data_IF_232747449249
#
_entry.id   IF_232747449249
#
_cell.length_a   1.000
_cell.length_b   1.000
_cell.length_c   1.000
_cell.angle_alpha   90.00
_cell.angle_beta   90.00
_cell.angle_gamma   90.00
#
_symmetry.space_group_name_H-M   'P 1'
#
loop_
_entity.id
_entity.type
_entity.pdbx_description
1 polymer ?
#
# COMPACT_ATOMS: atom_id res chain seq x y z
N UNK A 1 5.98 -9.64 -10.35
CA UNK A 1 7.49 -10.27 -10.54
C UNK A 1 7.96 -10.20 -11.84
N UNK A 2 6.93 -10.60 -13.28
CA UNK A 2 7.62 -10.17 -14.51
C UNK A 2 7.96 -8.90 -14.54
N UNK A 3 8.31 -7.95 -14.31
CA UNK A 3 8.75 -6.49 -14.13
C UNK A 3 9.68 -6.65 -12.98
N UNK A 4 9.70 -7.25 -12.32
CA UNK A 4 11.22 -7.37 -11.40
C UNK A 4 10.95 -6.04 -10.16
N UNK A 5 9.97 -6.02 -9.90
CA UNK A 5 9.43 -5.74 -8.83
C UNK A 5 8.89 -6.64 -7.27
N UNK A 6 10.19 -6.54 -6.30
CA UNK A 6 9.29 -6.98 -5.51
C UNK A 6 8.00 -6.65 -4.72
N UNK A 7 7.78 -8.32 -4.81
CA UNK A 7 6.09 -8.10 -4.11
C UNK A 7 5.78 -9.69 -3.35
N UNK A 8 5.32 -9.54 -2.10
CA UNK A 8 5.04 -11.05 -1.65
C UNK A 8 4.15 -12.10 -2.26
N UNK A 9 4.22 -13.14 -1.55
CA UNK A 9 4.01 -13.96 -2.52
C UNK A 9 2.50 -14.12 -2.55
N UNK A 10 2.05 -14.11 -3.48
CA UNK A 10 0.03 -13.81 -3.20
C UNK A 10 0.08 -14.78 -4.35
N UNK A 11 -1.10 -15.24 -4.00
CA UNK A 11 -2.34 -15.96 -4.56
C UNK A 11 -3.70 -15.52 -5.07
N UNK A 12 -4.68 -15.09 -5.83
CA UNK A 12 -5.89 -14.93 -6.23
C UNK A 12 -6.23 -16.53 -5.68
N UNK A 13 -7.40 -16.38 -4.72
CA UNK A 13 -8.28 -17.55 -4.01
C UNK A 13 -9.57 -17.45 -4.40
N UNK A 14 -10.24 -18.39 -4.95
CA UNK A 14 -11.40 -18.89 -5.17
C UNK A 14 -11.89 -19.95 -4.46
N UNK A 15 -12.92 -20.64 -4.34
CA UNK A 15 -13.57 -22.38 -3.75
C UNK A 15 -12.98 -23.35 -4.05
N UNK A 16 -12.70 -23.29 -5.06
CA UNK A 16 -11.44 -24.49 -5.84
C UNK A 16 -9.93 -24.68 -5.12
N UNK A 17 -9.45 -23.57 -5.59
CA UNK A 17 -8.07 -23.62 -5.20
C UNK A 17 -7.85 -23.25 -3.54
N UNK A 18 -8.92 -22.93 -2.57
CA UNK A 18 -8.45 -22.65 -1.34
C UNK A 18 -7.81 -23.05 -0.36
N UNK A 19 -8.47 -24.19 -0.92
CA UNK A 19 -7.13 -25.85 0.12
C UNK A 19 -5.62 -25.50 0.07
N UNK A 20 -5.12 -25.12 -1.07
CA UNK A 20 -3.68 -24.80 -1.60
C UNK A 20 -3.22 -23.33 -0.84
N UNK A 21 -4.15 -22.80 0.02
CA UNK A 21 -3.15 -21.35 0.43
C UNK A 21 -2.43 -21.87 1.21
N UNK A 22 -2.79 -22.56 2.19
CA UNK A 22 -1.55 -23.18 3.46
C UNK A 22 -0.69 -23.84 2.97
N UNK A 23 -0.12 -24.51 1.81
CA UNK A 23 0.53 -25.23 1.27
C UNK A 23 1.74 -24.55 0.78
N UNK A 24 1.16 -23.45 -0.06
CA UNK A 24 1.80 -22.43 -0.99
C UNK A 24 2.37 -21.19 -0.17
N UNK A 25 1.59 -20.65 0.56
CA UNK A 25 1.90 -19.40 1.37
C UNK A 25 2.52 -19.77 2.83
N UNK A 26 2.58 -20.85 3.41
CA UNK A 26 2.92 -21.10 4.81
C UNK A 26 2.20 -20.29 6.08
N UNK A 27 2.29 -20.63 7.28
CA UNK A 27 1.92 -19.52 8.28
C UNK A 27 2.95 -18.84 8.50
N UNK A 28 2.41 -17.93 9.45
CA UNK A 28 0.86 -17.35 9.47
C UNK A 28 0.95 -16.22 7.79
N UNK A 29 -0.25 -16.28 7.19
CA UNK A 29 -0.46 -15.54 5.93
C UNK A 29 -1.49 -14.21 6.25
N UNK A 30 -2.43 -13.74 5.61
CA UNK A 30 -2.50 -13.03 5.51
C UNK A 30 -3.70 -12.75 4.23
N UNK A 31 -5.36 -12.50 4.54
CA UNK A 31 -6.20 -12.88 3.55
C UNK A 31 -6.67 -11.06 3.50
N UNK A 32 -7.09 -10.71 2.49
CA UNK A 32 -7.54 -9.64 1.89
C UNK A 32 -8.85 -9.58 1.05
N UNK A 33 -9.93 -9.09 0.89
CA UNK A 33 -10.97 -8.92 0.24
C UNK A 33 -10.68 -7.29 -0.70
N UNK A 34 -10.74 -8.58 -1.68
CA UNK A 34 -9.85 -7.34 -3.37
C UNK A 34 -11.14 -5.50 -3.53
N UNK A 35 -12.09 -5.60 -2.28
CA UNK A 35 -13.02 -4.77 -2.95
C UNK A 35 -12.97 -3.99 -0.89
N UNK A 36 -11.83 -4.10 -0.49
CA UNK A 36 -12.01 -3.49 1.22
C UNK A 36 -10.33 -2.35 1.08
N UNK A 37 -11.06 -1.03 1.92
CA UNK A 37 -10.40 0.02 1.94
C UNK A 37 -9.76 -0.13 3.52
N UNK A 38 -8.81 0.86 3.87
CA UNK A 38 -8.51 1.06 5.05
C UNK A 38 -8.46 -0.20 6.26
N UNK A 39 -7.60 -1.05 5.93
CA UNK A 39 -7.56 -2.33 6.37
C UNK A 39 -8.79 -2.99 6.70
N UNK A 40 -9.96 -2.61 6.22
CA UNK A 40 -11.07 -3.53 6.55
C UNK A 40 -11.03 -4.70 5.58
N UNK A 41 -11.67 -5.72 6.28
CA UNK A 41 -11.21 -7.08 5.44
C UNK A 41 -10.37 -7.41 5.38
N UNK A 42 -8.89 -7.17 6.29
CA UNK A 42 -7.83 -7.69 5.88
C UNK A 42 -7.50 -8.28 7.39
N UNK A 43 -7.22 -9.65 7.11
CA UNK A 43 -7.20 -10.61 8.40
C UNK A 43 -5.53 -11.59 8.44
N UNK A 44 -4.95 -12.14 9.53
CA UNK A 44 -4.24 -12.57 8.98
C UNK A 44 -4.56 -13.99 9.76
N UNK A 45 -4.09 -15.05 9.41
CA UNK A 45 -4.34 -16.67 9.62
C UNK A 45 -3.06 -17.21 10.12
N UNK A 46 -3.34 -17.63 11.82
CA UNK A 46 -1.69 -18.33 12.30
C UNK A 46 -1.42 -19.88 11.78
N UNK A 47 -2.73 -20.52 11.39
CA UNK A 47 -2.67 -21.81 11.09
C UNK A 47 -3.44 -22.06 10.25
N UNK A 48 -4.34 -23.49 10.21
CA UNK A 48 -4.89 -24.05 8.98
C UNK A 48 -6.79 -24.18 9.49
N UNK A 49 -6.90 -23.88 10.53
CA UNK A 49 -8.02 -23.98 11.43
C UNK A 49 -8.59 -22.18 11.37
N UNK A 50 -7.74 -21.43 11.37
CA UNK A 50 -8.09 -19.56 11.49
C UNK A 50 -8.21 -18.97 9.51
N UNK A 51 -7.48 -20.13 8.94
CA UNK A 51 -7.78 -20.01 7.12
C UNK A 51 -8.85 -20.30 7.14
N UNK A 52 -9.62 -21.67 7.46
CA UNK A 52 -10.29 -21.93 6.95
C UNK A 52 -11.61 -21.29 7.75
N UNK A 53 -11.62 -21.04 8.84
CA UNK A 53 -12.63 -19.97 9.67
C UNK A 53 -13.07 -18.48 8.81
N UNK A 54 -11.68 -17.68 8.34
CA UNK A 54 -11.64 -16.53 7.63
C UNK A 54 -12.50 -16.71 6.10
N UNK A 55 -11.35 -17.84 5.61
CA UNK A 55 -12.02 -18.14 4.05
C UNK A 55 -13.59 -18.09 4.15
N UNK A 56 -14.38 -18.98 4.72
CA UNK A 56 -15.78 -19.54 5.27
C UNK A 56 -16.39 -17.91 5.35
N UNK A 57 -15.64 -17.09 6.23
CA UNK A 57 -16.24 -15.76 6.13
C UNK A 57 -16.18 -14.63 4.99
N UNK A 58 -15.07 -14.83 4.99
CA UNK A 58 -14.58 -14.17 3.20
C UNK A 58 -15.50 -14.47 2.17
N UNK A 59 -15.84 -15.56 1.90
CA UNK A 59 -16.22 -16.60 0.52
C UNK A 59 -17.86 -15.55 0.59
N UNK A 60 -18.41 -15.55 2.36
CA UNK A 60 -19.79 -15.41 2.22
C UNK A 60 -20.32 -13.51 1.93
N UNK A 61 -19.34 -13.10 1.21
CA UNK A 61 -19.37 -11.87 0.81
C UNK A 61 -18.38 -11.33 -0.72
N UNK A 62 -17.71 -12.54 -0.65
CA UNK A 62 -16.89 -12.07 -2.08
C UNK A 62 -16.30 -13.72 -3.14
N UNK A 63 -16.44 -13.58 -4.37
CA UNK A 63 -16.33 -14.57 -4.94
C UNK A 63 -14.46 -14.66 -4.62
N UNK A 64 -13.66 -13.40 -4.73
CA UNK A 64 -12.22 -13.98 -4.97
C UNK A 64 -11.58 -13.22 -3.59
N UNK A 65 -10.91 -13.91 -3.57
CA UNK A 65 -9.75 -12.75 -1.92
C UNK A 65 -8.27 -13.10 -2.44
N UNK A 66 -7.99 -12.03 -2.16
CA UNK A 66 -6.35 -12.33 -2.05
C UNK A 66 -5.61 -12.97 -1.00
N UNK A 67 -4.71 -13.58 -0.89
CA UNK A 67 -3.97 -14.71 -0.04
C UNK A 67 -2.43 -14.13 0.01
N UNK A 68 -1.52 -13.92 1.04
CA UNK A 68 -0.04 -13.12 0.68
C UNK A 68 0.26 -14.21 1.86
N UNK A 69 2.03 -14.02 1.80
CA UNK A 69 2.31 -14.58 2.85
C UNK A 69 2.36 -13.68 3.70
N UNK A 70 2.60 -13.72 4.93
CA UNK A 70 2.89 -12.45 5.79
C UNK A 70 4.33 -11.95 6.08
N UNK A 71 4.44 -11.35 6.23
CA UNK A 71 5.64 -10.18 5.74
C UNK A 71 6.00 -8.81 7.26
N UNK A 72 6.45 -9.92 8.36
CA UNK A 72 6.53 -8.63 9.79
C UNK A 72 7.38 -7.40 9.38
N UNK A 73 6.90 -6.29 10.22
CA UNK A 73 7.53 -5.21 10.27
C UNK A 73 7.39 -4.27 11.26
N UNK A 74 8.11 -3.64 11.45
CA UNK A 74 7.92 -2.44 12.73
C UNK A 74 7.24 -1.23 12.23
N UNK A 75 7.61 -0.81 10.92
CA UNK A 75 6.45 -0.08 10.26
C UNK A 75 6.20 -0.45 9.15
N UNK A 76 5.88 0.41 8.09
CA UNK A 76 5.34 0.20 6.70
C UNK A 76 5.98 1.71 5.90
N UNK A 77 6.97 2.05 5.14
CA UNK A 77 7.06 2.75 4.08
C UNK A 77 6.11 3.31 3.08
N UNK A 78 5.76 5.06 3.42
CA UNK A 78 4.68 4.85 2.26
C UNK A 78 5.33 6.63 1.29
N UNK A 79 5.76 5.53 0.49
CA UNK A 79 6.36 6.81 -0.42
C UNK A 79 5.64 7.44 -1.47
N UNK A 80 5.26 8.88 -1.72
CA UNK A 80 4.31 9.68 -2.64
C UNK A 80 5.11 9.56 -4.01
N UNK A 81 4.53 9.10 -4.77
CA UNK A 81 5.36 9.34 -6.35
C UNK A 81 4.32 10.10 -7.04
N UNK A 82 5.11 11.30 -7.62
CA UNK A 82 3.65 12.46 -8.52
C UNK A 82 4.30 12.57 -9.27
N UNK A 83 3.66 11.89 -10.95
CA UNK A 83 4.26 12.07 -12.23
C UNK A 83 5.98 11.02 -12.30
N UNK A 84 6.15 10.09 -11.77
CA UNK A 84 7.37 9.48 -11.92
C UNK A 84 8.23 10.15 -11.14
N UNK A 85 8.14 10.71 -10.33
CA UNK A 85 9.04 11.99 -9.25
C UNK A 85 8.99 11.85 -8.03
N UNK A 86 9.82 10.75 -6.88
CA UNK A 86 9.43 11.08 -5.37
C UNK A 86 9.00 12.20 -4.94
N UNK A 87 8.02 12.12 -3.89
CA UNK A 87 7.66 13.73 -3.51
C UNK A 87 7.62 13.68 -1.74
N UNK A 88 7.45 12.69 -1.38
CA UNK A 88 7.00 12.37 0.19
C UNK A 88 7.44 11.32 0.63
N UNK A 89 8.00 11.09 1.54
CA UNK A 89 8.50 9.75 2.35
C UNK A 89 8.07 9.77 4.02
N UNK A 90 7.42 8.28 4.11
CA UNK A 90 6.82 8.49 5.67
C UNK A 90 7.03 7.04 6.32
N UNK A 91 7.30 6.54 7.71
CA UNK A 91 7.55 5.60 8.16
C UNK A 91 5.62 5.45 8.86
N UNK A 92 5.35 4.79 8.70
CA UNK A 92 3.52 4.34 9.10
C UNK A 92 3.91 3.54 10.16
N UNK A 93 4.22 3.42 11.59
CA UNK A 93 4.23 2.64 12.79
C UNK A 93 3.27 1.64 12.51
N UNK A 94 3.51 0.26 13.10
CA UNK A 94 2.64 -0.60 13.41
C UNK A 94 1.76 -0.12 14.95
N UNK A 95 0.39 -0.35 15.36
CA UNK A 95 -0.07 -0.03 16.78
C UNK A 95 0.42 -0.99 17.49
N UNK A 96 0.45 -0.12 18.89
CA UNK A 96 1.36 -1.20 19.93
C UNK A 96 0.73 -2.68 20.02
N UNK A 97 0.86 -3.62 19.79
CA UNK A 97 0.78 -4.82 19.81
C UNK A 97 0.26 -5.40 19.42
N UNK A 98 0.19 -4.67 17.68
CA UNK A 98 -0.50 -5.22 17.02
C UNK A 98 0.45 -4.95 15.31
N UNK A 99 0.06 -6.04 14.33
CA UNK A 99 0.42 -6.03 12.94
C UNK A 99 0.56 -5.05 11.64
N UNK A 100 -0.95 -4.40 12.55
CA UNK A 100 -1.11 -3.17 11.40
C UNK A 100 -0.90 -2.23 11.36
N UNK A 101 -0.79 -0.48 10.30
CA UNK A 101 -0.43 0.56 11.24
C UNK A 101 -1.76 1.28 11.38
N UNK A 102 -2.86 0.39 11.37
CA UNK A 102 -4.21 0.73 11.95
C UNK A 102 -4.85 -0.37 12.18
N UNK A 103 -5.86 0.37 13.46
CA UNK A 103 -6.81 -1.34 13.79
C UNK A 103 -7.91 -0.36 14.59
N UNK A 104 -9.44 -1.04 13.42
CA UNK A 104 -10.81 -0.50 14.38
C UNK A 104 -10.60 -1.15 15.55
N UNK A 105 -10.99 -0.38 16.98
CA UNK A 105 -11.60 -0.59 17.96
C UNK A 105 -13.08 -1.15 18.32
N UNK A 106 -13.35 0.07 17.44
CA UNK A 106 -15.14 -0.22 17.07
C UNK A 106 -15.53 -0.09 15.77
N UNK A 107 -16.84 0.52 15.26
CA UNK A 107 -17.93 0.61 13.81
C UNK A 107 -17.24 1.98 13.49
N UNK A 108 -16.64 3.12 14.69
CA UNK A 108 -16.90 4.68 14.53
C UNK A 108 -15.46 4.85 15.02
N UNK A 109 -14.65 3.81 15.69
CA UNK A 109 -13.32 4.60 15.94
C UNK A 109 -12.09 3.19 15.71
N UNK A 110 -10.73 4.05 15.01
CA UNK A 110 -9.89 3.45 14.63
C UNK A 110 -8.32 3.90 15.75
N UNK A 111 -7.27 3.23 16.04
CA UNK A 111 -6.47 3.60 16.53
C UNK A 111 -5.25 3.35 15.10
N UNK A 112 -4.43 4.34 15.53
CA UNK A 112 -3.16 4.51 14.69
C UNK A 112 -1.93 4.27 15.02
N UNK A 113 -0.75 3.89 14.23
CA UNK A 113 0.64 3.87 14.48
C UNK A 113 0.58 5.20 14.51
N UNK A 114 2.52 5.52 15.02
CA UNK A 114 2.81 7.18 14.83
C UNK A 114 3.11 6.98 13.57
N UNK A 115 3.31 8.32 12.82
CA UNK A 115 3.89 8.59 11.57
C UNK A 115 5.29 9.42 11.65
N UNK A 116 5.99 8.92 11.14
CA UNK A 116 7.23 9.98 11.14
C UNK A 116 7.45 10.18 9.41
N UNK A 117 7.66 11.57 9.04
CA UNK A 117 7.91 11.79 7.86
C UNK A 117 9.60 12.62 7.69
N UNK A 118 9.88 12.22 7.11
CA UNK A 118 11.39 11.81 6.45
C UNK A 118 11.50 12.92 5.08
N UNK A 119 13.01 13.74 5.22
CA UNK A 119 13.28 13.98 4.16
C UNK A 119 13.61 12.60 3.00
N UNK A 120 13.64 13.41 2.11
CA UNK A 120 13.76 11.97 0.77
C UNK A 120 15.53 11.84 0.86
N UNK A 121 16.06 12.51 1.35
CA UNK A 121 17.68 12.14 1.38
C UNK A 121 17.82 11.98 3.03
N UNK A 122 16.88 11.51 4.06
CA UNK A 122 16.95 10.89 4.82
C UNK A 122 16.57 9.44 4.27
N UNK A 123 15.76 9.41 3.25
CA UNK A 123 14.90 7.74 3.08
C UNK A 123 16.36 6.83 2.53
N UNK A 124 15.73 5.56 2.66
CA UNK A 124 16.62 4.51 1.81
C UNK A 124 16.64 4.88 0.48
N UNK A 125 18.10 5.07 -0.39
CA UNK A 125 17.72 5.61 -1.82
C UNK A 125 17.09 4.34 -2.27
N UNK A 126 16.81 2.85 -2.06
CA UNK A 126 16.76 2.03 -2.84
C UNK A 126 14.99 1.67 -2.56
N UNK A 127 14.38 2.21 -1.60
CA UNK A 127 13.16 2.25 -1.38
C UNK A 127 12.79 3.23 -2.22
N UNK A 128 13.22 4.24 -2.35
CA UNK A 128 12.50 5.35 -3.30
C UNK A 128 12.90 5.21 -4.55
N UNK A 129 13.77 4.27 -5.15
CA UNK A 129 13.76 3.70 -6.51
C UNK A 129 12.92 2.66 -7.13
N UNK A 130 12.13 1.57 -5.58
CA UNK A 130 11.36 0.83 -5.91
C UNK A 130 10.15 1.48 -5.96
N UNK A 131 9.79 2.63 -4.96
CA UNK A 131 8.22 3.20 -5.28
C UNK A 131 8.03 3.62 -6.13
N UNK A 132 9.28 4.38 -7.14
CA UNK A 132 9.04 4.79 -8.56
C UNK A 132 9.07 4.42 -9.36
N UNK A 133 10.08 2.91 -9.47
CA UNK A 133 9.56 1.86 -10.35
C UNK A 133 7.95 0.85 -10.48
N UNK A 134 8.02 1.05 -9.09
CA UNK A 134 6.31 0.37 -9.03
C UNK A 134 5.55 1.29 -9.85
N UNK A 135 5.25 2.35 -9.13
CA UNK A 135 4.57 3.48 -10.14
C UNK A 135 4.52 3.61 -10.81
N UNK A 136 5.53 4.04 -11.51
CA UNK A 136 5.45 3.81 -12.93
C UNK A 136 4.98 2.63 -14.02
N UNK A 137 4.97 1.63 -13.22
CA UNK A 137 3.94 0.37 -13.51
C UNK A 137 2.13 0.70 -14.13
N UNK A 138 2.17 1.46 -12.96
CA UNK A 138 0.39 1.80 -13.32
C UNK A 138 0.43 3.29 -13.91
N UNK A 139 1.38 4.38 -14.60
CA UNK A 139 1.27 5.35 -15.26
C UNK A 139 1.84 6.38 -14.11
N UNK A 140 1.08 7.46 -14.91
CA UNK A 140 1.83 8.83 -13.93
C UNK A 140 0.93 9.81 -13.53
N UNK A 141 0.54 8.88 -12.17
CA UNK A 141 -0.77 9.30 -11.76
C UNK A 141 0.19 10.34 -10.28
N UNK A 142 -0.97 10.40 -9.52
CA UNK A 142 -0.21 10.16 -7.44
C UNK A 142 -0.55 9.60 -7.28
N UNK A 143 0.12 8.57 -6.52
CA UNK A 143 0.46 7.13 -6.17
C UNK A 143 1.33 7.32 -4.82
N UNK A 144 0.30 6.39 -3.83
CA UNK A 144 1.39 6.03 -2.38
C UNK A 144 1.86 4.98 -2.68
N UNK A 145 2.93 4.49 -2.32
CA UNK A 145 3.55 3.25 -2.55
C UNK A 145 4.20 2.64 -1.10
N UNK A 146 3.14 1.67 -0.75
CA UNK A 146 3.60 0.99 0.27
C UNK A 146 4.38 0.10 0.50
N UNK A 147 5.52 -0.13 1.44
CA UNK A 147 6.87 -0.89 1.49
C UNK A 147 7.13 -1.43 2.37
N UNK A 148 7.81 -2.52 2.70
CA UNK A 148 8.07 -3.08 3.94
C UNK A 148 9.72 -3.37 3.31
N UNK A 149 10.40 -2.65 4.83
CA UNK A 149 12.02 -3.45 5.09
C UNK A 149 11.74 -4.79 5.84
N UNK A 150 12.47 -5.03 5.26
CA UNK A 150 12.87 -6.95 5.61
C UNK A 150 14.34 -7.02 5.65
N UNK A 151 15.32 -7.00 6.60
CA UNK A 151 16.66 -7.02 6.34
C UNK A 151 17.25 -6.41 5.31
N UNK A 152 17.35 -5.74 5.09
CA UNK A 152 17.89 -4.73 4.40
C UNK A 152 17.16 -4.75 2.51
N UNK A 153 16.31 -5.61 2.75
CA UNK A 153 15.58 -5.58 1.56
C UNK A 153 13.77 -5.21 1.49
N UNK A 154 13.74 -4.71 0.19
CA UNK A 154 12.49 -3.58 0.42
C UNK A 154 11.71 -4.51 -0.61
N UNK A 155 9.94 -5.06 -0.27
CA UNK A 155 9.03 -5.38 -0.83
C UNK A 155 7.91 -4.39 -1.16
N UNK A 156 7.11 -3.97 -2.58
CA UNK A 156 5.84 -2.99 -2.10
C UNK A 156 5.20 -4.52 -1.90
N UNK A 157 4.04 -3.88 -0.81
CA UNK A 157 3.04 -4.49 -0.74
C UNK A 157 1.99 -3.70 -1.55
N UNK A 158 1.51 -2.35 -1.69
CA UNK A 158 0.25 -1.69 -2.14
C UNK A 158 0.87 -0.69 -3.25
N UNK A 159 0.11 -0.09 -4.22
CA UNK A 159 0.17 1.14 -4.57
C UNK A 159 -1.50 1.84 -4.86
N UNK A 160 -1.28 2.81 -4.18
CA UNK A 160 -2.96 3.42 -3.72
C UNK A 160 -2.47 4.89 -4.76
N UNK A 161 -3.77 4.68 -5.38
CA UNK A 161 -3.71 5.62 -6.49
C UNK A 161 -4.49 7.01 -6.01
N UNK A 162 -5.06 6.67 -5.03
CA UNK A 162 -5.88 8.05 -4.47
C UNK A 162 -5.21 8.17 -2.96
N UNK A 163 -3.57 8.47 -2.96
CA UNK A 163 -3.21 8.34 -1.23
C UNK A 163 -3.75 9.76 -0.70
N UNK A 164 -4.23 9.29 0.58
CA UNK A 164 -4.03 10.48 1.55
C UNK A 164 -2.53 11.25 1.56
N UNK A 165 -3.32 12.97 1.84
CA UNK A 165 -2.19 13.66 2.43
C UNK A 165 -2.73 14.30 3.47
N UNK A 166 -2.46 13.97 4.68
CA UNK A 166 -2.80 14.79 6.03
C UNK A 166 -2.01 15.63 6.96
N UNK A 167 -2.56 16.84 6.89
CA UNK A 167 -2.09 17.99 7.24
C UNK A 167 -0.85 17.05 8.67
N UNK A 168 0.16 17.86 8.95
CA UNK A 168 1.10 17.27 10.13
C UNK A 168 1.68 15.69 9.71
N UNK A 169 1.17 15.15 8.57
CA UNK A 169 1.62 14.28 8.34
C UNK A 169 2.35 13.79 7.08
N UNK A 170 2.05 13.97 6.08
CA UNK A 170 2.39 13.32 4.66
C UNK A 170 3.52 14.95 4.61
N UNK A 171 2.97 15.77 4.59
CA UNK A 171 2.74 17.35 4.56
C UNK A 171 3.86 17.70 5.46
N UNK A 172 4.57 16.91 6.64
CA UNK A 172 5.15 17.55 7.82
C UNK A 172 6.41 18.03 8.02
N UNK A 173 7.05 17.60 6.87
CA UNK A 173 8.52 18.40 5.89
C UNK A 173 8.24 19.25 4.58
N UNK A 174 7.49 18.59 3.80
CA UNK A 174 7.21 19.79 2.51
C UNK A 174 6.32 21.14 2.76
N UNK A 175 5.46 20.46 3.61
CA UNK A 175 4.26 21.84 4.10
C UNK A 175 3.30 22.28 2.59
N UNK A 176 3.00 23.42 2.76
CA UNK A 176 2.57 23.94 1.45
C UNK A 176 3.34 23.85 -0.07
N UNK A 177 3.91 23.38 0.02
CA UNK A 177 5.06 23.45 -1.11
C UNK A 177 4.60 21.24 -2.04
N UNK A 178 4.49 20.98 -1.45
CA UNK A 178 3.77 19.54 -1.14
C UNK A 178 2.47 19.54 -2.25
N UNK A 179 1.15 20.25 -1.51
CA UNK A 179 0.43 20.78 -2.14
C UNK A 179 0.18 21.75 -3.50
N UNK A 180 1.31 22.29 -3.44
CA UNK A 180 1.55 23.19 -4.93
C UNK A 180 1.99 21.99 -6.00
N UNK A 181 3.18 21.35 -5.40
CA UNK A 181 3.44 19.92 -6.28
C UNK A 181 2.56 19.69 -7.15
N UNK A 182 1.43 18.83 -6.37
CA UNK A 182 0.61 18.11 -6.83
C UNK A 182 -0.63 19.28 -7.64
N UNK A 183 -0.80 20.48 -7.26
CA UNK A 183 -1.82 21.02 -8.37
C UNK A 183 -0.73 21.62 -9.21
N UNK A 184 0.55 21.89 -9.15
CA UNK A 184 0.88 22.43 -10.44
C UNK A 184 1.31 21.13 -11.67
N UNK A 185 1.80 20.09 -11.00
CA UNK A 185 1.62 18.88 -11.96
C UNK A 185 0.22 18.40 -12.50
N UNK A 186 -0.93 18.47 -11.70
CA UNK A 186 -2.18 18.40 -12.82
C UNK A 186 -2.81 19.93 -13.79
N UNK A 187 -2.73 20.66 -13.14
CA UNK A 187 -3.04 21.90 -14.00
C UNK A 187 -2.04 22.37 -15.26
N UNK A 188 -0.74 21.07 -14.81
CA UNK A 188 -0.05 21.70 -16.38
C UNK A 188 -0.82 20.72 -17.26
N UNK A 189 -0.91 19.64 -17.10
CA UNK A 189 -1.77 18.33 -17.88
C UNK A 189 -3.29 18.49 -18.49
N UNK A 190 -4.00 19.63 -17.29
CA UNK A 190 -4.95 20.08 -17.60
C UNK A 190 -5.01 20.98 -19.49
N UNK A 191 -3.77 21.54 -19.10
CA UNK A 191 -3.49 23.18 -20.08
C UNK A 191 -2.92 21.97 -21.27
N UNK A 192 -2.16 21.24 -20.80
CA UNK A 192 -2.03 20.19 -22.04
C UNK A 192 -2.96 20.08 -23.15
N UNK A 193 -3.71 18.97 -22.46
CA UNK A 193 -4.64 18.20 -22.59
C UNK A 193 -6.22 19.23 -23.55
N UNK A 194 -5.79 20.99 -22.82
CA UNK A 194 -6.61 22.00 -23.19
C UNK A 194 -6.08 22.49 -24.53
N UNK A 195 -5.03 22.53 -24.98
CA UNK A 195 -4.23 22.71 -26.33
C UNK A 195 -4.45 21.36 -27.16
N UNK A 196 -4.39 20.86 -27.13
CA UNK A 196 -4.06 19.12 -27.77
C UNK A 196 -6.14 19.13 -28.64
N UNK A 197 -7.02 19.48 -27.67
CA UNK A 197 -8.30 20.01 -28.43
C UNK A 197 -8.62 21.37 -28.37
N UNK A 198 -7.70 22.14 -28.99
CA UNK A 198 -8.21 23.44 -29.65
C UNK A 198 -7.91 22.62 -31.35
N UNK A 199 -9.68 22.84 -31.95
CA UNK A 199 -9.44 22.85 -33.44
C UNK A 199 -8.36 23.74 -34.10
N UNK A 200 -7.86 23.37 -35.27
CA UNK A 200 -6.80 24.04 -35.89
C UNK A 200 -7.70 25.35 -36.80
#
# INVERSE_FOLDING_TARGET
RRRGIPTPRTLVVHRENAKEVGAELGFPCVLKRPDSSFSLGVVKANDEQELKAHLATFFARSELIVAQEFLPSQFDWRIGVLDGTPLHACRYHMVRGHWQIQVAEDTTKRRYGRVDTLGLDETPPEAIALAVRAANQVGRGFYGVDIKELDGRFVVMEINDNPSVEAGCEDAVLKDDLYLAVMRTFYRRFEERARELRPI
#
